data_IF_835294397352
#
_entry.id   IF_835294397352
#
_cell.length_a   1.000
_cell.length_b   1.000
_cell.length_c   1.000
_cell.angle_alpha   90.00
_cell.angle_beta   90.00
_cell.angle_gamma   90.00
#
_symmetry.space_group_name_H-M   'P 1'
#
loop_
_entity.id
_entity.type
_entity.pdbx_description
1 polymer ?
#
# COMPACT_ATOMS: atom_id res chain seq x y z
N UNK A 1 7.39 -7.08 -11.43
CA UNK A 1 6.61 -6.25 -10.84
C UNK A 1 5.29 -6.56 -11.40
N UNK A 2 4.99 -7.04 -12.40
CA UNK A 2 3.52 -6.90 -12.89
C UNK A 2 2.68 -8.40 -12.33
N UNK A 3 3.87 -9.06 -11.43
CA UNK A 3 2.76 -10.38 -10.80
C UNK A 3 2.02 -9.50 -9.57
N UNK A 4 2.43 -8.58 -8.93
CA UNK A 4 2.26 -8.04 -7.57
C UNK A 4 1.72 -6.62 -7.96
N UNK A 5 1.33 -6.29 -9.12
CA UNK A 5 0.65 -5.04 -9.86
C UNK A 5 -0.96 -5.96 -9.79
N UNK A 6 -1.20 -7.09 -10.81
CA UNK A 6 -1.87 -7.65 -11.20
C UNK A 6 -2.47 -8.39 -9.41
N UNK A 7 -1.79 -8.48 -8.64
CA UNK A 7 -2.32 -9.23 -7.57
C UNK A 7 -3.19 -7.91 -6.34
N UNK A 8 -2.07 -6.61 -6.70
CA UNK A 8 -2.69 -5.74 -5.72
C UNK A 8 -4.14 -5.43 -6.60
N UNK A 9 -4.10 -5.45 -8.03
CA UNK A 9 -5.78 -5.05 -8.53
C UNK A 9 -6.86 -5.64 -7.93
N UNK A 10 -6.49 -7.58 -8.22
CA UNK A 10 -7.58 -8.40 -7.85
C UNK A 10 -7.60 -8.48 -6.36
N UNK A 11 -6.70 -7.92 -5.34
CA UNK A 11 -7.34 -8.31 -3.82
C UNK A 11 -7.31 -7.03 -3.63
N UNK A 12 -6.32 -6.31 -3.44
CA UNK A 12 -6.87 -4.88 -2.52
C UNK A 12 -7.96 -3.92 -3.34
N UNK A 13 -7.39 -3.84 -4.53
CA UNK A 13 -8.26 -2.38 -5.44
C UNK A 13 -9.80 -2.83 -5.63
N UNK A 14 -10.27 -4.16 -5.55
CA UNK A 14 -11.67 -4.74 -5.76
C UNK A 14 -12.01 -4.46 -4.63
N UNK A 15 -11.40 -4.10 -3.31
CA UNK A 15 -12.07 -3.50 -1.99
C UNK A 15 -11.73 -1.92 -1.42
N UNK A 16 -11.24 -1.65 -1.86
CA UNK A 16 -10.58 -0.34 -1.89
C UNK A 16 -12.01 0.75 -1.61
N UNK A 17 -11.90 1.59 -1.11
CA UNK A 17 -13.46 2.49 -0.71
C UNK A 17 -13.24 3.28 -2.51
N UNK A 18 -11.87 3.47 -2.75
CA UNK A 18 -11.91 4.47 -4.10
C UNK A 18 -12.34 3.29 -4.83
N UNK A 19 -13.09 2.07 -4.82
CA UNK A 19 -13.47 1.20 -5.96
C UNK A 19 -14.68 1.42 -6.59
N UNK A 20 -15.62 1.39 -7.54
CA UNK A 20 -16.57 0.90 -8.09
C UNK A 20 -16.88 -0.18 -7.64
N UNK A 21 -18.76 -0.28 -7.41
CA UNK A 21 -19.19 -1.72 -7.44
C UNK A 21 -18.46 -2.85 -8.52
N UNK A 22 -17.70 -2.33 -9.51
CA UNK A 22 -17.29 -3.40 -10.57
C UNK A 22 -15.70 -3.18 -10.61
N UNK A 23 -15.21 -2.59 -9.71
CA UNK A 23 -13.72 -2.92 -9.15
C UNK A 23 -12.86 -2.13 -9.91
N UNK A 24 -13.28 -1.28 -10.60
CA UNK A 24 -12.98 -0.02 -11.27
C UNK A 24 -12.05 1.26 -10.19
N UNK A 25 -10.83 1.30 -10.29
CA UNK A 25 -10.24 2.58 -9.72
C UNK A 25 -11.10 3.86 -9.59
N UNK A 26 -11.67 4.76 -9.09
CA UNK A 26 -12.49 6.01 -9.43
C UNK A 26 -11.60 7.13 -9.39
N UNK A 27 -10.04 7.12 -8.73
CA UNK A 27 -9.15 8.22 -8.42
C UNK A 27 -8.60 8.48 -10.11
N UNK A 28 -8.71 9.74 -10.28
CA UNK A 28 -8.79 10.80 -11.52
C UNK A 28 -6.90 10.54 -12.01
N UNK A 29 -7.04 10.64 -12.85
CA UNK A 29 -5.35 11.16 -12.85
C UNK A 29 -4.43 12.49 -12.43
N UNK A 30 -5.23 13.45 -11.57
CA UNK A 30 -4.74 14.66 -11.00
C UNK A 30 -4.58 13.73 -9.41
N UNK A 31 -5.16 12.53 -8.63
CA UNK A 31 -4.70 11.54 -7.70
C UNK A 31 -3.74 10.83 -7.88
N UNK A 32 -2.61 10.62 -6.93
CA UNK A 32 -2.16 9.96 -6.51
C UNK A 32 -2.48 8.63 -5.71
N UNK A 33 -2.75 7.23 -6.50
CA UNK A 33 -2.45 6.20 -5.22
C UNK A 33 -1.34 5.69 -5.00
N UNK A 34 -0.97 5.81 -3.45
CA UNK A 34 0.28 5.30 -2.22
C UNK A 34 0.21 4.67 -2.94
N UNK A 35 -0.80 3.36 -3.39
CA UNK A 35 -0.22 2.15 -3.28
C UNK A 35 0.38 2.13 -4.48
N UNK A 36 -0.28 2.11 -5.82
CA UNK A 36 0.79 2.31 -7.01
C UNK A 36 1.29 2.75 -7.28
N UNK A 37 1.63 3.86 -6.65
CA UNK A 37 3.31 5.19 -7.23
C UNK A 37 4.33 4.30 -5.96
N UNK A 38 4.14 3.68 -5.23
CA UNK A 38 5.44 3.05 -4.15
C UNK A 38 5.31 1.47 -4.00
N UNK A 39 4.63 1.05 -5.10
CA UNK A 39 4.40 -0.65 -5.19
C UNK A 39 6.13 -1.22 -5.00
N UNK A 40 6.89 -0.87 -5.37
CA UNK A 40 8.32 -1.44 -5.63
C UNK A 40 9.00 -1.32 -4.53
N UNK A 41 8.85 0.06 -3.72
CA UNK A 41 9.66 -0.02 -2.46
C UNK A 41 8.43 -0.93 -1.16
N UNK A 42 7.01 -0.85 -1.35
CA UNK A 42 6.13 -1.42 -1.07
C UNK A 42 6.74 -3.14 -0.75
N UNK A 43 6.73 -3.66 -2.02
CA UNK A 43 7.68 -4.71 -2.09
C UNK A 43 8.87 -4.99 -1.37
N UNK A 44 10.02 -3.95 -1.78
CA UNK A 44 11.18 -4.54 -1.23
C UNK A 44 11.08 -4.80 0.20
N UNK A 45 10.50 -3.26 1.38
CA UNK A 45 9.76 -3.59 2.62
C UNK A 45 9.42 -4.78 3.37
N UNK A 46 8.40 -5.64 2.30
CA UNK A 46 8.01 -6.50 2.67
C UNK A 46 8.97 -7.79 2.47
N UNK A 47 9.74 -7.73 1.26
CA UNK A 47 10.70 -9.04 1.22
C UNK A 47 11.85 -8.50 2.32
N UNK A 48 12.42 -7.42 2.74
CA UNK A 48 13.49 -7.11 4.09
C UNK A 48 12.46 -7.77 5.27
N UNK A 49 11.17 -7.57 5.50
CA UNK A 49 10.88 -7.43 6.79
C UNK A 49 10.47 -9.51 7.33
N UNK A 50 11.03 -9.30 8.33
CA UNK A 50 11.18 -11.25 8.92
C UNK A 50 9.89 -11.48 9.66
N UNK A 51 8.89 -10.44 9.16
CA UNK A 51 7.09 -11.69 9.48
C UNK A 51 7.31 -11.23 11.13
N UNK A 52 8.34 -10.74 11.91
CA UNK A 52 7.76 -11.24 13.49
C UNK A 52 6.95 -10.21 14.25
N UNK A 53 7.02 -8.89 14.07
CA UNK A 53 6.32 -8.12 14.70
C UNK A 53 5.72 -7.01 13.79
N UNK A 54 4.10 -7.15 13.81
CA UNK A 54 3.27 -6.28 12.58
C UNK A 54 3.47 -4.37 12.63
N UNK A 55 3.65 -4.22 14.07
CA UNK A 55 3.74 -2.83 14.32
C UNK A 55 5.03 -2.26 14.00
N UNK A 56 6.09 -2.71 14.12
CA UNK A 56 7.30 -2.80 13.79
C UNK A 56 6.96 -2.39 12.12
N UNK A 57 6.73 -3.63 11.45
CA UNK A 57 6.28 -2.90 9.80
C UNK A 57 5.62 -1.54 9.52
N UNK A 58 4.65 -1.80 10.59
CA UNK A 58 4.22 -0.24 9.81
C UNK A 58 4.81 1.10 10.40
N UNK A 59 6.00 0.82 11.48
CA UNK A 59 7.02 1.94 11.60
C UNK A 59 8.14 2.20 10.18
N UNK A 60 8.19 0.93 9.87
CA UNK A 60 9.39 0.45 8.41
C UNK A 60 8.32 1.47 7.32
N UNK A 61 7.24 1.46 7.13
CA UNK A 61 6.97 1.61 6.11
C UNK A 61 6.43 3.53 6.53
N UNK A 62 6.44 4.00 7.19
CA UNK A 62 6.50 5.26 7.67
C UNK A 62 7.62 6.18 7.79
N UNK A 63 9.00 5.26 7.95
CA UNK A 63 10.23 5.60 7.85
C UNK A 63 10.60 5.81 6.14
N UNK A 64 10.18 4.95 5.79
CA UNK A 64 10.53 4.78 3.96
C UNK A 64 9.76 5.48 3.29
N UNK A 65 8.32 5.11 3.54
CA UNK A 65 7.29 5.75 2.22
C UNK A 65 7.00 6.92 2.91
N UNK A 66 6.59 6.95 3.99
CA UNK A 66 5.36 8.27 4.56
C UNK A 66 6.33 9.28 4.63
N UNK A 67 7.36 8.91 5.21
CA UNK A 67 8.59 10.71 5.41
C UNK A 67 9.09 11.36 4.03
N UNK A 68 8.92 10.64 2.40
CA UNK A 68 9.19 11.38 1.43
C UNK A 68 7.83 11.40 0.68
N UNK A 69 6.75 11.15 1.48
CA UNK A 69 5.16 11.49 0.90
C UNK A 69 5.17 11.94 0.47
N UNK A 70 4.13 13.39 -0.67
CA UNK A 70 3.85 14.15 -0.79
C UNK A 70 3.19 15.13 0.05
N UNK A 71 2.61 14.31 0.99
CA UNK A 71 1.34 14.42 2.12
C UNK A 71 1.66 14.52 3.25
N UNK A 72 2.74 13.72 3.65
CA UNK A 72 3.72 14.45 4.64
C UNK A 72 3.86 15.36 5.29
N UNK A 73 3.27 16.12 6.38
CA UNK A 73 3.85 17.35 7.25
C UNK A 73 5.24 17.51 7.60
N UNK A 74 5.64 18.93 8.18
CA UNK A 74 6.97 18.83 8.24
C UNK A 74 6.84 18.27 9.97
N UNK A 75 6.05 18.13 10.92
CA UNK A 75 6.09 17.46 11.53
C UNK A 75 6.14 15.60 12.18
N UNK A 76 5.69 15.08 10.64
CA UNK A 76 5.05 13.81 10.53
C UNK A 76 3.69 13.56 9.98
N UNK A 77 3.01 14.05 10.15
CA UNK A 77 1.37 14.21 10.13
C UNK A 77 0.90 14.13 9.17
N UNK A 78 -0.15 13.68 8.58
CA UNK A 78 -0.36 13.60 7.21
C UNK A 78 -2.23 13.31 7.63
N UNK A 79 -2.81 14.41 6.67
CA UNK A 79 -4.13 14.32 6.85
C UNK A 79 -4.85 13.10 6.27
N UNK A 80 -4.53 12.19 5.30
CA UNK A 80 -4.88 11.26 4.63
C UNK A 80 -4.89 10.12 5.66
N UNK A 81 -3.93 9.61 6.65
CA UNK A 81 -4.10 8.95 7.63
C UNK A 81 -4.99 9.44 8.86
N UNK A 82 -4.95 10.38 9.21
CA UNK A 82 -5.99 11.18 10.26
C UNK A 82 -7.32 11.07 9.89
N UNK A 83 -7.66 10.95 8.40
CA UNK A 83 -8.99 10.86 8.21
C UNK A 83 -9.22 8.93 7.37
N UNK A 84 -8.01 8.47 7.97
CA UNK A 84 -8.26 6.94 7.50
C UNK A 84 -8.49 6.93 5.67
N UNK A 85 -7.95 8.00 5.00
CA UNK A 85 -7.78 8.19 3.14
C UNK A 85 -6.91 7.39 2.48
N UNK A 86 -5.72 7.30 3.43
CA UNK A 86 -4.64 7.10 3.16
C UNK A 86 -4.91 5.51 2.37
N UNK A 87 -4.96 4.73 1.02
CA UNK A 87 -4.99 3.96 0.66
C UNK A 87 -3.90 2.63 1.13
N UNK A 88 -2.86 3.20 0.94
CA UNK A 88 -1.77 2.06 1.78
C UNK A 88 -1.80 2.13 3.30
N UNK A 89 -1.92 2.80 3.94
CA UNK A 89 -1.90 2.80 5.55
C UNK A 89 -2.89 1.82 5.89
N UNK A 90 -4.10 2.16 5.05
CA UNK A 90 -6.04 1.46 5.26
C UNK A 90 -5.38 0.28 5.13
N UNK A 91 -4.98 -0.11 4.07
CA UNK A 91 -5.32 -1.37 3.39
C UNK A 91 -3.48 -2.23 3.59
N UNK A 92 -2.84 -1.68 4.67
CA UNK A 92 -1.36 -2.13 4.39
C UNK A 92 -1.29 -3.63 5.09
N UNK A 93 -2.07 -4.04 5.84
CA UNK A 93 -1.99 -5.87 6.15
C UNK A 93 -2.32 -6.44 5.11
N UNK A 94 -3.48 -6.19 4.40
CA UNK A 94 -3.65 -7.00 2.76
C UNK A 94 -2.73 -7.09 1.64
N UNK A 95 -2.00 -5.96 1.88
CA UNK A 95 -1.36 -5.35 0.34
C UNK A 95 0.07 -6.17 0.93
N UNK A 96 0.62 -6.47 2.48
CA UNK A 96 1.83 -7.39 3.05
C UNK A 96 1.40 -8.69 2.38
N UNK A 97 -0.13 -9.13 2.99
CA UNK A 97 -0.48 -10.89 2.58
C UNK A 97 -0.55 -11.06 1.67
N UNK A 98 -1.09 -10.59 0.21
CA UNK A 98 -1.22 -10.46 -0.99
C UNK A 98 0.26 -10.50 -1.33
N UNK A 99 1.28 -9.83 -1.47
CA UNK A 99 2.54 -9.72 -1.62
C UNK A 99 3.26 -11.63 -1.46
N UNK A 100 3.23 -11.69 0.27
CA UNK A 100 3.74 -12.72 0.36
C UNK A 100 3.05 -14.06 0.07
N UNK A 101 1.52 -14.19 -0.45
CA UNK A 101 0.86 -15.11 -1.39
C UNK A 101 1.55 -15.08 -2.90
N UNK A 102 1.76 -14.26 -3.44
CA UNK A 102 2.41 -13.60 -4.62
C UNK A 102 3.98 -14.49 -4.98
N UNK A 103 4.72 -14.56 -3.76
CA UNK A 103 5.99 -15.05 -3.73
C UNK A 103 5.85 -16.80 -3.59
N UNK A 104 4.87 -17.13 -2.06
CA UNK A 104 4.69 -18.49 -1.95
C UNK A 104 4.11 -19.07 -2.87
N UNK A 105 3.20 -18.47 -4.26
CA UNK A 105 2.82 -18.94 -5.15
C UNK A 105 4.07 -18.74 -6.61
N UNK A 106 4.76 -19.54 -6.77
CA UNK A 106 5.29 -19.75 -7.66
C UNK A 106 4.33 -19.75 -9.20
N UNK A 107 4.35 -18.77 -9.98
CA UNK A 107 3.89 -19.32 -11.16
C UNK A 107 4.91 -20.19 -12.09
#
# INVERSE_FOLDING_TARGET
>A
MDKYQKAIRENVCAICVDSTDHGACTLTNKETCAVQLYLPEIVDLVHKYDGKNLDELKILLRDKICSHCRTSGDDGDCYLREDANCSLDRYYMLIVDVIKRVDESPN
#
